data_IF_309074804988
#
_entry.id   IF_309074804988
#
_cell.length_a   1.000
_cell.length_b   1.000
_cell.length_c   1.000
_cell.angle_alpha   90.00
_cell.angle_beta   90.00
_cell.angle_gamma   90.00
#
_symmetry.space_group_name_H-M   'P 1'
#
loop_
_entity.id
_entity.type
_entity.pdbx_description
1 polymer ?
#
# COMPACT_ATOMS: atom_id res chain seq x y z
N UNK A 1 -6.30 -2.44 -4.49
CA UNK A 1 -5.32 -1.83 -3.33
C UNK A 1 -4.26 -3.30 -2.92
N UNK A 2 -3.45 -3.72 -2.86
CA UNK A 2 -3.11 -4.28 -1.33
C UNK A 2 -1.40 -4.71 -1.40
N UNK A 3 -1.27 -5.01 -0.12
CA UNK A 3 0.09 -5.70 0.33
C UNK A 3 0.43 -6.64 -0.87
N UNK A 4 1.71 -6.32 -0.90
CA UNK A 4 2.79 -7.57 -1.45
C UNK A 4 3.20 -8.51 -0.18
N UNK A 5 3.72 -9.82 -0.22
CA UNK A 5 4.68 -10.56 0.35
C UNK A 5 5.47 -9.67 0.78
N UNK A 6 6.59 -9.96 1.87
CA UNK A 6 7.51 -9.08 2.32
C UNK A 6 8.31 -9.39 1.28
N UNK A 7 9.21 -8.22 1.08
CA UNK A 7 10.46 -8.18 0.34
C UNK A 7 11.37 -8.05 1.20
N UNK A 8 13.17 -8.95 1.07
CA UNK A 8 13.72 -9.02 2.15
C UNK A 8 15.28 -8.66 1.85
N UNK A 9 16.12 -7.20 2.72
CA UNK A 9 17.16 -6.95 2.26
C UNK A 9 18.44 -7.71 3.90
N UNK A 10 19.47 -8.37 2.66
CA UNK A 10 19.74 -8.43 1.44
C UNK A 10 18.93 -9.53 0.69
N UNK A 11 18.87 -8.88 -0.47
CA UNK A 11 18.36 -10.49 -1.53
C UNK A 11 19.23 -10.60 -2.45
N UNK A 12 19.76 -11.54 -2.35
CA UNK A 12 21.13 -11.91 -3.39
C UNK A 12 20.90 -13.27 -3.99
N UNK A 13 21.37 -13.84 -5.33
CA UNK A 13 21.03 -15.32 -5.69
C UNK A 13 21.58 -16.59 -5.33
N UNK A 14 22.63 -16.00 -4.53
CA UNK A 14 23.58 -17.04 -3.79
C UNK A 14 24.01 -16.64 -2.36
N UNK A 15 22.68 -16.88 -1.60
CA UNK A 15 22.76 -16.78 -0.53
C UNK A 15 23.66 -18.37 0.73
N UNK A 16 25.19 -17.71 0.98
CA UNK A 16 25.33 -18.58 1.88
C UNK A 16 24.25 -19.36 3.04
N UNK A 17 24.72 -20.70 3.83
CA UNK A 17 23.34 -20.84 4.82
C UNK A 17 24.57 -20.27 6.08
N UNK A 18 25.54 -19.21 6.20
CA UNK A 18 25.51 -18.84 7.06
C UNK A 18 24.68 -17.43 7.66
N UNK A 19 24.03 -16.76 6.37
CA UNK A 19 23.31 -15.85 6.22
C UNK A 19 22.09 -16.41 6.66
N UNK A 20 21.36 -17.39 7.35
CA UNK A 20 20.29 -17.64 8.53
C UNK A 20 20.74 -17.03 9.66
N UNK A 21 22.23 -16.44 9.97
CA UNK A 21 22.52 -15.55 11.27
C UNK A 21 21.84 -14.05 10.93
N UNK A 22 21.86 -13.48 9.58
CA UNK A 22 22.27 -12.33 9.55
C UNK A 22 20.32 -11.48 9.46
N UNK A 23 20.33 -10.88 10.25
CA UNK A 23 18.86 -10.53 10.16
C UNK A 23 18.15 -9.48 9.38
N UNK A 24 17.39 -10.51 9.05
CA UNK A 24 17.21 -10.31 7.04
C UNK A 24 16.00 -8.85 7.25
N UNK A 25 16.22 -7.56 7.03
CA UNK A 25 15.53 -6.24 6.76
C UNK A 25 14.06 -6.65 5.94
N UNK A 26 13.13 -6.63 6.76
CA UNK A 26 11.79 -7.03 5.91
C UNK A 26 11.36 -5.46 5.14
N UNK A 27 10.83 -5.24 4.39
CA UNK A 27 10.45 -4.47 3.52
C UNK A 27 9.01 -4.58 2.55
N UNK A 28 8.10 -3.76 2.94
CA UNK A 28 7.17 -3.37 2.58
C UNK A 28 6.93 -3.30 1.50
N UNK A 29 5.72 -3.66 0.62
CA UNK A 29 5.25 -3.07 -0.65
C UNK A 29 3.82 -2.85 -0.56
N UNK A 30 3.49 -1.53 -0.68
CA UNK A 30 1.87 -1.81 -0.56
C UNK A 30 1.55 -1.24 -2.02
N UNK A 31 0.67 -1.39 -3.06
CA UNK A 31 0.38 -1.44 -4.73
C UNK A 31 -0.88 -0.76 -4.37
N UNK A 32 -1.07 0.17 -5.14
CA UNK A 32 -2.29 1.12 -5.45
C UNK A 32 -2.50 0.57 -7.15
N UNK A 33 -3.16 0.03 -7.36
CA UNK A 33 -3.25 -0.09 -9.42
C UNK A 33 -4.78 0.73 -9.18
N UNK A 34 -4.64 1.53 -10.14
CA UNK A 34 -5.26 2.89 -10.47
C UNK A 34 -5.98 2.19 -12.33
N UNK A 35 -7.26 2.21 -12.17
CA UNK A 35 -7.74 1.02 -13.21
C UNK A 35 -7.69 2.42 -14.47
N UNK A 36 -7.69 3.53 -14.29
CA UNK A 36 -8.03 4.35 -15.57
C UNK A 36 -6.96 4.74 -16.26
N UNK A 37 -6.12 5.00 -15.47
CA UNK A 37 -4.78 5.03 -15.70
C UNK A 37 -3.90 3.39 -16.43
N UNK A 38 -4.16 2.90 -15.96
CA UNK A 38 -3.43 1.36 -15.78
C UNK A 38 -2.10 1.49 -15.53
N UNK A 39 -1.72 2.05 -14.56
CA UNK A 39 -0.77 2.20 -13.51
C UNK A 39 -0.52 1.58 -12.04
N UNK A 40 0.39 1.07 -12.31
CA UNK A 40 0.28 0.87 -10.18
C UNK A 40 1.31 1.73 -9.70
N UNK A 41 0.79 2.63 -8.18
CA UNK A 41 1.82 2.80 -7.53
C UNK A 41 1.80 1.94 -6.28
N UNK A 42 3.50 1.86 -6.09
CA UNK A 42 3.87 1.41 -4.88
C UNK A 42 4.64 2.05 -4.01
N UNK A 43 4.14 1.62 -2.56
CA UNK A 43 4.62 2.43 -1.83
C UNK A 43 5.72 1.52 -1.04
N UNK A 44 6.86 1.81 -0.67
CA UNK A 44 8.11 0.86 -0.55
C UNK A 44 8.68 1.40 0.55
N UNK A 45 8.93 0.78 1.83
CA UNK A 45 9.60 1.44 3.02
C UNK A 45 9.69 0.28 4.07
N UNK A 46 10.81 0.21 5.06
CA UNK A 46 11.13 -0.85 5.65
C UNK A 46 11.37 -1.03 7.15
N UNK A 47 11.26 -2.07 7.94
CA UNK A 47 10.70 -2.44 9.15
C UNK A 47 11.00 -1.85 10.08
N UNK A 48 11.84 -0.78 9.81
CA UNK A 48 12.54 0.77 10.50
C UNK A 48 12.05 1.84 10.73
N UNK A 49 11.11 1.89 9.33
CA UNK A 49 10.50 3.22 9.15
C UNK A 49 8.49 3.17 9.87
N UNK A 50 7.88 1.87 9.89
CA UNK A 50 7.02 1.64 10.15
C UNK A 50 6.41 -0.18 9.65
N UNK A 51 5.28 0.06 10.31
CA UNK A 51 4.94 -1.78 10.22
C UNK A 51 3.73 -1.52 9.40
N UNK A 52 2.74 -2.65 8.94
CA UNK A 52 1.76 -2.55 8.82
C UNK A 52 0.69 -2.70 8.96
N UNK A 53 -0.50 -1.40 9.09
CA UNK A 53 -1.61 -1.42 9.76
C UNK A 53 -2.58 -0.72 9.04
N UNK A 54 -4.04 -0.38 9.86
CA UNK A 54 -4.28 0.72 9.04
C UNK A 54 -4.30 1.95 8.57
N UNK A 55 -3.58 2.62 9.96
CA UNK A 55 -2.55 4.15 10.22
C UNK A 55 -2.08 4.74 8.34
N UNK A 56 -1.23 2.97 8.48
CA UNK A 56 -0.43 3.24 7.07
C UNK A 56 -1.19 2.82 5.89
N UNK A 57 -2.18 2.16 5.76
CA UNK A 57 -2.81 2.08 5.01
C UNK A 57 -4.04 3.38 4.35
N UNK A 58 -4.29 4.17 5.49
CA UNK A 58 -5.02 5.32 5.14
C UNK A 58 -3.55 6.61 4.76
N UNK A 59 -3.09 6.75 5.64
CA UNK A 59 -1.71 7.29 4.76
C UNK A 59 -1.42 6.92 3.27
N UNK A 60 -1.19 6.30 3.42
CA UNK A 60 -0.70 5.97 1.34
C UNK A 60 -1.77 6.04 0.84
N UNK A 61 -3.43 5.88 1.18
CA UNK A 61 -4.58 5.90 0.58
C UNK A 61 -5.01 7.69 0.20
N UNK A 62 -4.44 8.15 1.35
CA UNK A 62 -4.94 9.46 1.88
C UNK A 62 -3.76 10.63 0.88
N UNK A 63 -2.31 10.27 0.86
CA UNK A 63 -1.73 10.87 -0.09
C UNK A 63 -1.75 10.22 -2.02
N UNK A 64 -2.11 8.97 -2.30
CA UNK A 64 -3.20 8.70 -3.52
C UNK A 64 -3.78 9.69 -3.76
N UNK A 65 -4.69 9.64 -3.05
CA UNK A 65 -5.85 10.75 -3.58
C UNK A 65 -5.79 11.99 -4.01
N UNK A 66 -4.65 12.43 -2.97
CA UNK A 66 -4.29 14.08 -2.94
C UNK A 66 -3.26 14.41 -4.08
N UNK A 67 -2.24 13.51 -4.62
CA UNK A 67 -1.44 13.32 -5.42
C UNK A 67 -2.34 12.92 -7.20
N UNK A 68 -3.15 12.07 -6.88
CA UNK A 68 -3.66 11.35 -8.49
C UNK A 68 -4.62 11.78 -8.36
N UNK A 69 -5.63 11.89 -7.80
CA UNK A 69 -7.82 12.04 -7.53
C UNK A 69 -8.17 13.77 -7.43
N UNK A 70 -7.45 14.41 -6.34
CA UNK A 70 -7.74 15.55 -6.22
C UNK A 70 -7.42 16.30 -7.39
N UNK A 71 -5.98 16.33 -7.94
CA UNK A 71 -6.16 17.01 -9.77
C UNK A 71 -6.55 17.28 -10.56
N UNK A 72 -7.04 15.64 -10.76
CA UNK A 72 -8.25 14.98 -11.69
C UNK A 72 -9.88 15.62 -11.31
N UNK A 73 -9.92 15.86 -10.15
CA UNK A 73 -11.79 16.78 -9.55
C UNK A 73 -12.28 15.05 -9.73
N UNK A 74 -11.89 14.23 -9.08
CA UNK A 74 -13.15 13.17 -9.24
C UNK A 74 -13.41 13.28 -8.01
N UNK A 75 -14.84 13.11 -8.25
CA UNK A 75 -15.95 12.88 -6.94
C UNK A 75 -16.52 11.57 -6.50
N UNK A 76 -16.42 10.62 -7.59
CA UNK A 76 -16.44 9.27 -6.84
C UNK A 76 -15.78 8.11 -6.92
N UNK A 77 -15.40 7.27 -5.85
CA UNK A 77 -14.19 6.63 -6.00
C UNK A 77 -14.83 5.12 -5.79
N UNK A 78 -14.22 3.92 -6.71
CA UNK A 78 -14.56 2.59 -6.13
C UNK A 78 -12.88 2.01 -5.90
N UNK A 79 -13.23 1.81 -4.63
CA UNK A 79 -12.07 0.91 -4.27
C UNK A 79 -12.43 -0.65 -3.84
N UNK A 80 -11.86 -1.24 -5.00
CA UNK A 80 -11.22 -2.62 -4.20
C UNK A 80 -9.84 -2.83 -3.79
N UNK A 81 -10.51 -4.45 -2.86
CA UNK A 81 -9.15 -4.55 -2.07
C UNK A 81 -9.89 -5.72 -1.58
N UNK A 82 -8.22 -7.16 -1.27
CA UNK A 82 -8.80 -8.66 -0.63
C UNK A 82 -9.54 -8.29 0.30
N UNK A 83 -10.44 -9.47 0.68
CA UNK A 83 -11.00 -9.86 1.93
C UNK A 83 -10.51 -10.24 2.98
N UNK A 84 -9.06 -9.68 3.47
CA UNK A 84 -8.32 -9.65 4.85
C UNK A 84 -8.90 -8.60 5.65
N UNK A 85 -9.16 -9.45 6.90
CA UNK A 85 -9.68 -8.69 8.13
C UNK A 85 -8.51 -7.68 8.94
N UNK A 86 -7.40 -8.18 8.40
CA UNK A 86 -6.37 -7.99 9.45
C UNK A 86 -5.57 -6.43 8.67
N UNK A 87 -6.31 -6.24 7.56
CA UNK A 87 -5.43 -5.29 6.20
C UNK A 87 -6.22 -4.33 6.01
N UNK A 88 -7.24 -4.89 4.68
CA UNK A 88 -7.79 -4.28 4.01
C UNK A 88 -9.37 -3.88 4.37
N UNK A 89 -9.68 -5.22 5.02
CA UNK A 89 -11.17 -4.79 5.71
C UNK A 89 -10.99 -4.14 7.16
N UNK A 90 -10.51 -3.46 7.51
CA UNK A 90 -10.14 -3.32 8.38
C UNK A 90 -11.27 -2.08 8.84
N UNK A 91 -12.14 -1.90 9.97
CA UNK A 91 -12.96 -0.71 10.39
C UNK A 91 -12.21 0.45 10.22
N UNK A 92 -10.77 1.03 10.16
CA UNK A 92 -10.74 2.00 10.77
C UNK A 92 -10.32 2.99 9.23
N UNK A 93 -9.83 1.66 8.20
CA UNK A 93 -9.83 1.94 6.46
C UNK A 93 -11.39 1.91 6.24
N UNK A 94 -12.47 1.79 6.71
CA UNK A 94 -13.86 1.83 6.68
C UNK A 94 -14.11 3.51 6.61
N UNK A 95 -13.70 3.71 8.21
CA UNK A 95 -14.31 4.69 9.12
C UNK A 95 -13.51 5.85 8.09
N UNK A 96 -11.88 6.38 7.87
CA UNK A 96 -11.40 6.95 6.90
C UNK A 96 -11.94 7.40 5.49
N UNK A 97 -13.05 5.85 5.08
CA UNK A 97 -13.40 6.41 3.86
C UNK A 97 -14.08 7.06 3.45
N UNK A 98 -15.24 7.00 5.30
CA UNK A 98 -16.64 7.26 5.11
C UNK A 98 -16.25 9.23 5.74
N UNK A 99 -15.07 9.44 6.18
CA UNK A 99 -14.89 10.46 6.52
C UNK A 99 -14.44 11.47 5.43
N UNK A 100 -14.06 10.63 4.21
CA UNK A 100 -13.78 11.45 2.90
C UNK A 100 -14.80 11.66 2.26
N UNK A 101 -16.15 11.07 2.54
CA UNK A 101 -17.56 11.33 2.10
C UNK A 101 -18.09 12.56 2.88
N UNK A 102 -18.23 12.28 4.09
CA UNK A 102 -18.39 13.73 5.23
C UNK A 102 -18.11 14.61 4.99
N UNK A 103 -16.70 14.83 4.87
CA UNK A 103 -15.56 16.02 4.57
C UNK A 103 -16.07 16.77 3.39
N UNK A 104 -17.00 15.83 2.67
CA UNK A 104 -17.11 16.14 0.88
C UNK A 104 -15.95 16.34 -0.06
N UNK A 105 -14.96 15.55 0.20
CA UNK A 105 -13.83 15.21 -0.79
C UNK A 105 -14.30 13.89 -1.59
N UNK A 106 -15.25 13.53 -1.55
CA UNK A 106 -16.02 12.64 -2.48
C UNK A 106 -17.73 12.64 -2.10
N UNK A 107 -18.25 12.62 -2.77
CA UNK A 107 -19.57 12.55 -2.71
C UNK A 107 -19.94 11.09 -2.49
N UNK A 108 -19.34 10.05 -3.62
CA UNK A 108 -19.54 8.92 -3.31
C UNK A 108 -18.12 7.71 -3.48
N UNK A 109 -18.41 6.70 -2.09
CA UNK A 109 -17.18 6.06 -2.51
C UNK A 109 -18.25 4.48 -2.20
N UNK A 110 -17.82 3.46 -3.18
CA UNK A 110 -17.93 2.10 -3.25
C UNK A 110 -16.51 1.60 -2.52
N UNK A 111 -16.66 0.94 -1.38
CA UNK A 111 -15.42 -0.08 -0.80
C UNK A 111 -15.89 -1.07 -0.88
N UNK A 112 -15.60 -2.32 -2.54
CA UNK A 112 -15.54 -3.14 -2.26
C UNK A 112 -14.53 -4.14 -2.21
N UNK A 113 -15.03 -5.48 -1.68
CA UNK A 113 -13.86 -6.81 -1.23
C UNK A 113 -13.87 -7.80 -2.03
N UNK A 114 -13.08 -8.33 -2.76
CA UNK A 114 -13.21 -9.72 -3.15
C UNK A 114 -13.93 -10.68 -2.40
N UNK A 115 -14.52 -11.83 -3.72
CA UNK A 115 -14.96 -13.06 -2.76
C UNK A 115 -13.34 -13.86 -2.60
N UNK A 116 -13.56 -14.36 -1.76
CA UNK A 116 -11.92 -15.44 -0.94
C UNK A 116 -11.98 -16.79 -2.10
N UNK A 117 -11.05 -17.23 -2.47
CA UNK A 117 -10.57 -17.86 -3.30
C UNK A 117 -11.00 -18.07 -4.44
N UNK A 118 -11.44 -17.16 -5.18
CA UNK A 118 -11.94 -16.69 -7.10
C UNK A 118 -11.27 -15.50 -7.37
N UNK A 119 -10.68 -14.63 -6.86
CA UNK A 119 -10.00 -13.50 -7.97
C UNK A 119 -8.95 -12.56 -7.72
N UNK A 120 -8.18 -12.51 -8.74
CA UNK A 120 -7.46 -11.85 -8.89
C UNK A 120 -6.62 -10.52 -8.59
N UNK A 121 -6.09 -9.98 -7.85
CA UNK A 121 -6.09 -8.65 -7.69
C UNK A 121 -5.45 -7.82 -8.70
N UNK A 122 -5.95 -6.98 -9.09
CA UNK A 122 -5.27 -5.73 -10.37
C UNK A 122 -3.28 -5.40 -10.06
N UNK A 123 -3.30 -5.55 -8.50
CA UNK A 123 -2.15 -5.48 -7.82
C UNK A 123 -1.19 -6.96 -8.31
N UNK A 124 -1.77 -8.12 -7.94
CA UNK A 124 -0.89 -9.41 -8.21
C UNK A 124 0.34 -9.18 -9.31
N UNK A 125 -0.24 -8.58 -10.61
CA UNK A 125 0.82 -9.13 -12.03
C UNK A 125 1.61 -7.94 -11.43
N UNK A 126 1.64 -6.83 -10.79
CA UNK A 126 3.32 -6.07 -10.51
C UNK A 126 3.30 -6.23 -9.32
N UNK A 127 3.04 -7.12 -8.94
CA UNK A 127 3.75 -7.92 -7.68
C UNK A 127 4.66 -8.65 -7.77
N UNK A 128 3.72 -9.39 -8.82
CA UNK A 128 4.65 -10.80 -9.48
C UNK A 128 5.87 -10.40 -10.53
N UNK A 129 5.77 -8.92 -11.51
CA UNK A 129 7.01 -8.29 -11.73
C UNK A 129 7.94 -7.74 -10.85
N UNK A 130 7.36 -7.12 -10.13
CA UNK A 130 8.80 -6.82 -8.83
C UNK A 130 9.35 -7.74 -8.62
N UNK A 131 8.49 -8.94 -7.62
CA UNK A 131 9.32 -10.43 -7.49
C UNK A 131 10.23 -10.59 -8.12
N UNK A 132 9.88 -11.21 -9.60
CA UNK A 132 10.90 -11.81 -10.46
C UNK A 132 12.39 -11.09 -11.13
N UNK A 133 12.02 -9.87 -10.74
CA UNK A 133 12.88 -8.66 -11.19
C UNK A 133 14.16 -8.78 -9.88
N UNK A 134 13.24 -8.80 -8.32
CA UNK A 134 14.03 -8.46 -7.37
C UNK A 134 15.05 -10.03 -7.10
N UNK A 135 14.49 -10.66 -7.88
CA UNK A 135 15.11 -12.57 -7.53
C UNK A 135 16.30 -12.21 -8.34
N UNK A 136 16.34 -11.72 -9.70
CA UNK A 136 17.79 -11.24 -10.40
C UNK A 136 18.58 -10.44 -10.07
N UNK A 137 18.27 -9.44 -8.95
CA UNK A 137 18.77 -8.09 -8.51
C UNK A 137 19.46 -8.05 -7.20
N UNK A 138 20.81 -7.93 -7.19
CA UNK A 138 21.32 -7.58 -5.73
C UNK A 138 21.48 -6.94 -5.21
N UNK A 139 20.18 -6.72 -4.40
CA UNK A 139 19.92 -6.02 -3.13
C UNK A 139 20.12 -5.81 -2.18
N UNK A 140 21.19 -5.00 -1.93
CA UNK A 140 22.13 -4.72 -0.48
C UNK A 140 21.49 -4.02 0.18
N UNK A 141 20.45 -2.57 -0.36
CA UNK A 141 20.60 -1.57 0.24
C UNK A 141 18.99 -1.06 -0.01
N UNK A 142 18.30 -0.48 0.70
CA UNK A 142 16.72 0.11 0.27
C UNK A 142 17.16 0.69 -1.03
N UNK A 143 18.25 1.29 -1.47
CA UNK A 143 18.14 2.37 -2.70
C UNK A 143 18.46 1.37 -4.13
N UNK A 144 18.59 0.25 -3.80
CA UNK A 144 18.55 -1.26 -4.38
C UNK A 144 17.52 -1.73 -4.80
N UNK A 145 16.95 -1.42 -3.18
CA UNK A 145 15.34 -1.97 -3.64
C UNK A 145 14.44 -1.12 -4.65
N UNK A 146 14.52 0.47 -4.38
CA UNK A 146 13.95 1.12 -4.99
C UNK A 146 13.97 1.01 -6.41
N UNK A 147 15.09 0.95 -6.86
CA UNK A 147 15.75 0.62 -8.08
C UNK A 147 15.06 -0.39 -8.88
N UNK A 148 15.35 -1.63 -8.10
CA UNK A 148 14.62 -3.03 -8.97
C UNK A 148 13.00 -2.70 -8.71
N UNK A 149 12.11 -2.07 -8.17
CA UNK A 149 11.15 -1.57 -8.37
C UNK A 149 10.71 -0.27 -9.25
N UNK A 150 11.29 -0.06 -9.27
CA UNK A 150 10.92 1.01 -10.20
C UNK A 150 11.61 0.23 -12.32
N UNK A 151 11.95 -0.83 -11.72
CA UNK A 151 12.69 -1.17 -12.98
C UNK A 151 11.88 -2.68 -13.63
N UNK A 152 11.21 -2.56 -12.84
CA UNK A 152 9.96 -4.13 -12.89
C UNK A 152 9.03 -3.85 -13.81
N UNK A 153 8.41 -2.85 -13.66
CA UNK A 153 7.71 -2.53 -14.59
C UNK A 153 7.33 -0.79 -15.21
N UNK A 154 7.27 -0.71 -16.52
CA UNK A 154 7.47 0.50 -17.09
C UNK A 154 5.70 1.08 -16.75
N UNK A 155 4.97 0.33 -16.37
CA UNK A 155 3.29 0.77 -16.13
C UNK A 155 3.46 0.63 -14.62
N UNK A 156 4.84 1.35 -13.59
CA UNK A 156 4.51 1.30 -12.07
C UNK A 156 5.54 2.81 -11.91
N UNK A 157 4.92 2.79 -10.47
CA UNK A 157 5.56 4.35 -10.10
C UNK A 157 5.83 4.30 -8.56
N UNK A 158 7.04 4.38 -8.11
CA UNK A 158 7.60 3.88 -7.00
C UNK A 158 7.37 5.29 -5.97
N UNK A 159 7.04 4.97 -5.02
CA UNK A 159 7.37 5.94 -3.51
C UNK A 159 7.59 5.54 -2.43
N UNK A 160 8.77 5.56 -2.17
CA UNK A 160 10.05 5.69 -1.17
C UNK A 160 9.52 6.40 0.17
N UNK A 161 9.12 5.35 1.19
CA UNK A 161 8.96 6.19 2.19
C UNK A 161 10.04 5.92 3.49
N UNK A 162 10.86 7.18 3.42
CA UNK A 162 12.09 6.93 4.26
C UNK A 162 12.00 7.06 5.78
N UNK A 163 12.86 6.71 6.69
CA UNK A 163 12.50 6.32 8.25
C UNK A 163 12.13 8.55 8.86
N UNK A 164 11.49 8.44 9.45
CA UNK A 164 10.93 9.66 10.01
C UNK A 164 10.14 10.36 9.18
N UNK A 165 9.47 9.99 7.82
CA UNK A 165 8.54 10.75 6.97
C UNK A 165 7.34 10.82 7.63
N UNK A 166 6.87 12.14 7.29
CA UNK A 166 5.46 12.34 7.89
C UNK A 166 4.33 12.32 6.64
N UNK A 167 4.60 10.85 6.03
CA UNK A 167 3.52 10.27 5.22
C UNK A 167 2.59 9.51 6.48
N UNK A 168 3.45 8.87 6.70
CA UNK A 168 2.52 8.17 7.93
C UNK A 168 1.77 8.65 9.33
N UNK A 169 0.92 9.17 9.39
CA UNK A 169 0.12 9.74 10.34
C UNK A 169 -0.92 8.50 10.93
N UNK A 170 -1.41 9.27 12.06
CA UNK A 170 -2.29 8.56 13.33
C UNK A 170 -3.64 8.97 12.94
N UNK A 171 -4.36 7.71 12.63
CA UNK A 171 -5.63 8.07 11.93
C UNK A 171 -7.04 7.69 13.09
N UNK A 172 -6.73 6.49 13.67
CA UNK A 172 -6.94 5.76 14.73
C UNK A 172 -7.79 6.81 15.62
N UNK A 173 -7.01 7.63 16.29
CA UNK A 173 -7.84 8.35 17.48
C UNK A 173 -8.66 9.42 16.55
N UNK A 174 -8.71 10.52 15.91
CA UNK A 174 -9.06 11.27 14.59
C UNK A 174 -10.75 10.72 14.17
N UNK A 175 -10.36 9.51 13.72
CA UNK A 175 -11.48 8.34 13.52
C UNK A 175 -12.52 7.68 14.55
N UNK A 176 -12.04 7.64 15.29
CA UNK A 176 -12.55 7.24 16.34
C UNK A 176 -13.70 8.48 17.27
N UNK A 177 -13.10 9.98 17.33
CA UNK A 177 -13.76 10.51 17.55
C UNK A 177 -14.85 11.19 16.68
N UNK A 178 -14.62 11.34 15.73
CA UNK A 178 -15.23 11.59 13.97
C UNK A 178 -16.54 11.08 13.56
N UNK A 179 -16.23 9.73 14.45
CA UNK A 179 -16.94 8.69 13.92
C UNK A 179 -18.31 7.92 14.70
N UNK A 180 -17.60 8.62 16.65
CA UNK A 180 -18.50 8.31 17.66
C UNK A 180 -19.81 9.39 17.57
N UNK A 181 -19.87 10.58 16.58
CA UNK A 181 -20.65 12.12 17.06
C UNK A 181 -21.35 11.87 16.02
N UNK A 182 -21.48 10.45 14.81
CA UNK A 182 -22.50 10.60 13.45
C UNK A 182 -23.80 9.95 14.20
N UNK A 183 -24.55 9.82 13.95
CA UNK A 183 -26.61 9.45 14.16
C UNK A 183 -25.53 8.10 14.02
N UNK A 184 -25.78 7.01 14.88
CA UNK A 184 -25.26 5.80 14.99
C UNK A 184 -25.97 4.91 13.90
N UNK A 185 -25.55 4.01 13.25
CA UNK A 185 -25.80 2.93 12.78
C UNK A 185 -25.78 1.59 13.74
#
# INVERSE_FOLDING_TARGET
MDYSQNLTIPSVSNTPSQWYFCFLFSVSCFGIYYENDGVQTNYIYDESTSGKGSDQINSMLAHFIETKLGPAGKTKLTVYADNCSGQNKNNYVIKFLLTLVYMGVFEHVDYKFFVKDHTKNSCDRGFGHIRKNMATAECWTMAHVIEAVNAAASNSVTVHVPRGSELFKSYKSVLTELVQEGPGF
#
